data_IF_031355399204
#
_entry.id   IF_031355399204
#
_cell.length_a   1.000
_cell.length_b   1.000
_cell.length_c   1.000
_cell.angle_alpha   90.00
_cell.angle_beta   90.00
_cell.angle_gamma   90.00
#
_symmetry.space_group_name_H-M   'P 1'
#
loop_
_entity.id
_entity.type
_entity.pdbx_description
1 polymer ?
#
# COMPACT_ATOMS: atom_id res chain seq x y z
N UNK A 1 15.09 -39.13 -10.60
CA UNK A 1 14.54 -38.25 -10.20
C UNK A 1 15.38 -37.53 -9.17
N UNK A 2 15.57 -35.91 -9.98
CA UNK A 2 16.31 -34.84 -9.28
C UNK A 2 15.00 -34.99 -8.11
N UNK A 3 15.60 -34.91 -7.47
CA UNK A 3 15.60 -34.15 -5.80
C UNK A 3 15.67 -32.63 -5.69
N UNK A 4 14.42 -32.18 -5.95
CA UNK A 4 15.00 -30.75 -5.75
C UNK A 4 15.53 -30.25 -4.40
N UNK A 5 16.33 -29.38 -4.76
CA UNK A 5 17.50 -28.90 -3.98
C UNK A 5 17.47 -27.87 -3.17
N UNK A 6 15.37 -27.68 -3.58
CA UNK A 6 15.10 -26.56 -2.64
C UNK A 6 14.28 -26.66 -1.10
N UNK A 7 14.21 -28.34 -1.07
CA UNK A 7 14.22 -29.00 0.27
C UNK A 7 15.04 -29.41 1.30
N UNK A 8 16.48 -28.97 0.75
CA UNK A 8 17.47 -28.96 1.48
C UNK A 8 18.18 -27.99 1.95
N UNK A 9 17.71 -26.65 1.46
CA UNK A 9 17.81 -25.34 1.75
C UNK A 9 16.90 -24.71 2.85
N UNK A 10 16.07 -25.30 3.68
CA UNK A 10 14.93 -25.24 4.75
C UNK A 10 15.86 -25.17 6.02
N UNK A 11 15.28 -24.44 6.81
CA UNK A 11 15.46 -24.68 8.86
C UNK A 11 14.61 -25.77 8.97
N UNK A 12 14.87 -26.69 9.56
CA UNK A 12 14.97 -28.12 9.87
C UNK A 12 13.70 -27.31 11.09
N UNK A 13 12.00 -27.70 11.01
CA UNK A 13 11.62 -27.76 12.14
C UNK A 13 11.71 -28.89 12.95
N UNK A 14 12.33 -27.98 14.49
CA UNK A 14 12.34 -29.03 15.58
C UNK A 14 11.50 -30.27 15.87
N UNK A 15 9.97 -30.34 15.48
CA UNK A 15 8.96 -30.69 15.85
C UNK A 15 8.03 -31.09 15.21
N UNK A 16 8.09 -31.67 13.74
CA UNK A 16 7.94 -32.11 12.45
C UNK A 16 8.15 -32.47 11.40
N UNK A 17 8.96 -33.59 11.82
CA UNK A 17 9.76 -34.42 10.82
C UNK A 17 8.80 -35.21 9.84
N UNK A 18 7.29 -35.21 9.40
CA UNK A 18 6.69 -35.64 9.24
C UNK A 18 5.85 -34.76 7.99
N UNK A 19 6.10 -33.59 7.82
CA UNK A 19 5.35 -32.79 7.48
C UNK A 19 5.77 -32.46 5.85
N UNK A 20 5.19 -32.95 4.84
CA UNK A 20 5.10 -33.06 3.73
C UNK A 20 5.49 -30.94 2.76
N UNK A 21 5.32 -30.20 4.05
CA UNK A 21 5.83 -28.68 3.73
C UNK A 21 6.47 -28.10 4.29
N UNK A 22 7.71 -29.15 4.21
CA UNK A 22 9.17 -28.83 5.14
C UNK A 22 10.36 -28.23 4.02
N UNK A 23 9.38 -28.06 2.39
CA UNK A 23 10.42 -27.11 1.24
C UNK A 23 10.22 -25.69 1.37
N UNK A 24 10.65 -24.99 1.40
CA UNK A 24 10.95 -23.69 1.16
C UNK A 24 9.81 -22.80 0.72
N UNK A 25 9.07 -22.63 1.05
CA UNK A 25 7.59 -21.94 0.42
C UNK A 25 7.88 -20.21 -0.22
N UNK A 26 7.47 -20.92 -1.76
CA UNK A 26 7.69 -19.86 -2.78
C UNK A 26 7.91 -18.46 -2.55
N UNK A 27 8.73 -17.35 -2.13
CA UNK A 27 8.40 -16.16 -1.78
C UNK A 27 7.35 -15.16 -2.50
N UNK A 28 6.76 -13.92 -1.81
CA UNK A 28 6.45 -12.95 -2.62
C UNK A 28 7.55 -12.00 -3.41
N UNK A 29 7.22 -12.32 -4.79
CA UNK A 29 8.38 -11.38 -5.35
C UNK A 29 8.03 -9.70 -5.67
N UNK A 30 8.90 -8.88 -4.99
CA UNK A 30 8.84 -7.56 -5.04
C UNK A 30 8.15 -6.60 -6.23
N UNK A 31 8.73 -7.38 -7.25
CA UNK A 31 8.35 -6.82 -8.84
C UNK A 31 7.07 -7.09 -9.51
N UNK A 32 6.13 -8.05 -8.62
CA UNK A 32 4.96 -8.82 -9.09
C UNK A 32 3.87 -7.70 -8.45
N UNK A 33 4.08 -6.72 -8.63
CA UNK A 33 2.73 -5.27 -7.68
C UNK A 33 2.01 -5.19 -8.61
N UNK A 34 0.93 -4.32 -8.76
CA UNK A 34 -0.48 -3.78 -9.08
C UNK A 34 -0.33 -2.25 -8.21
N UNK A 35 -0.54 -1.65 -8.80
CA UNK A 35 -1.05 -0.25 -8.02
C UNK A 35 -2.34 0.09 -8.83
N UNK A 36 -3.64 0.36 -8.41
CA UNK A 36 -5.01 1.18 -9.21
C UNK A 36 -5.41 2.27 -8.33
N UNK A 37 -5.59 3.33 -9.28
CA UNK A 37 -6.22 4.20 -8.63
C UNK A 37 -7.81 4.49 -8.80
N UNK A 38 -8.39 4.73 -7.89
CA UNK A 38 -9.69 4.82 -8.48
C UNK A 38 -10.33 6.34 -7.49
N UNK A 39 -10.91 7.12 -8.39
CA UNK A 39 -11.16 8.39 -8.52
C UNK A 39 -10.06 9.69 -8.24
N UNK A 40 -9.15 9.26 -9.03
CA UNK A 40 -7.79 9.92 -9.30
C UNK A 40 -8.50 11.31 -10.38
N UNK A 41 -7.78 12.16 -10.39
CA UNK A 41 -8.08 13.05 -11.86
C UNK A 41 -9.34 13.73 -11.59
N UNK A 42 -9.39 14.17 -12.81
CA UNK A 42 -10.99 14.43 -13.48
C UNK A 42 -11.71 12.61 -14.09
N UNK A 43 -10.62 12.49 -15.20
CA UNK A 43 -10.78 11.58 -15.45
C UNK A 43 -11.26 10.16 -15.54
N UNK A 44 -12.23 9.01 -15.73
CA UNK A 44 -12.16 7.93 -14.91
C UNK A 44 -10.93 7.06 -15.58
N UNK A 45 -10.52 7.36 -16.35
CA UNK A 45 -9.40 6.49 -16.84
C UNK A 45 -7.83 6.49 -16.34
N UNK A 46 -7.85 5.91 -15.32
CA UNK A 46 -6.12 5.69 -14.70
C UNK A 46 -5.17 4.53 -14.95
N UNK A 47 -5.85 3.84 -16.44
CA UNK A 47 -5.07 2.80 -16.53
C UNK A 47 -3.42 3.25 -16.99
N UNK A 48 -3.71 4.05 -16.95
CA UNK A 48 -1.90 4.25 -17.94
C UNK A 48 -1.08 5.10 -16.72
N UNK A 49 -1.63 5.55 -15.02
CA UNK A 49 -1.22 5.57 -14.46
C UNK A 49 -0.45 4.44 -13.86
N UNK A 50 -1.53 3.30 -13.72
CA UNK A 50 -1.09 2.09 -13.47
C UNK A 50 0.05 1.19 -13.56
N UNK A 51 0.23 1.54 -15.24
CA UNK A 51 1.40 1.31 -15.98
C UNK A 51 2.47 2.10 -15.59
N UNK A 52 2.59 3.14 -15.48
CA UNK A 52 3.63 3.53 -15.28
C UNK A 52 4.63 3.52 -13.57
N UNK A 53 3.50 2.97 -12.91
CA UNK A 53 4.13 2.87 -11.32
C UNK A 53 5.52 1.77 -11.78
N UNK A 54 6.49 2.48 -11.12
CA UNK A 54 7.95 1.78 -11.15
C UNK A 54 8.50 1.72 -10.09
N UNK A 55 7.63 2.19 -8.56
CA UNK A 55 7.61 1.99 -7.38
C UNK A 55 6.91 1.95 -5.99
N UNK A 56 6.27 1.90 -5.02
CA UNK A 56 5.16 1.90 -4.51
C UNK A 56 5.83 1.22 -2.83
N UNK A 57 5.78 2.65 -1.50
CA UNK A 57 5.70 2.18 -0.80
C UNK A 57 4.79 1.28 0.21
N UNK A 58 4.50 0.02 0.86
CA UNK A 58 3.45 -0.47 1.43
C UNK A 58 3.32 0.26 2.83
N UNK A 59 1.99 0.35 3.06
CA UNK A 59 1.35 0.85 4.35
C UNK A 59 1.94 0.89 5.57
N UNK A 60 2.01 1.03 6.25
CA UNK A 60 2.84 1.12 7.12
C UNK A 60 2.39 1.96 8.44
N UNK A 61 2.53 1.36 9.56
CA UNK A 61 1.55 1.66 10.74
C UNK A 61 2.51 1.83 11.89
N UNK A 62 2.40 2.99 12.67
CA UNK A 62 2.97 3.30 14.09
C UNK A 62 1.72 3.42 14.91
N UNK A 63 2.90 2.78 16.35
CA UNK A 63 1.61 3.24 18.05
C UNK A 63 2.07 4.18 18.42
N UNK A 64 1.51 5.40 19.41
CA UNK A 64 2.39 5.84 20.04
C UNK A 64 2.71 5.03 21.52
N UNK A 65 3.09 5.51 22.42
CA UNK A 65 3.79 4.91 23.40
C UNK A 65 2.75 5.78 25.03
N UNK A 66 2.06 5.25 25.76
CA UNK A 66 1.87 5.77 26.95
C UNK A 66 2.39 4.99 27.85
N UNK A 67 3.23 5.42 29.12
CA UNK A 67 4.24 4.97 30.04
C UNK A 67 3.08 5.01 31.14
N UNK A 68 2.94 4.33 32.16
CA UNK A 68 2.28 4.38 33.10
C UNK A 68 2.88 4.10 34.27
N UNK A 69 3.65 5.24 35.44
CA UNK A 69 4.54 4.47 36.43
C UNK A 69 3.72 4.25 37.44
N UNK A 70 4.48 2.78 38.20
CA UNK A 70 4.03 2.25 39.14
C UNK A 70 4.35 1.78 39.91
N UNK A 71 5.08 2.40 40.91
CA UNK A 71 5.94 2.26 41.94
C UNK A 71 7.32 2.27 41.68
N UNK A 72 7.57 1.22 41.96
CA UNK A 72 9.11 0.56 41.06
C UNK A 72 9.14 0.00 39.64
N UNK A 73 8.03 0.42 39.03
CA UNK A 73 7.73 -0.32 37.69
C UNK A 73 7.28 0.93 36.40
N UNK A 74 7.22 0.26 35.62
CA UNK A 74 6.11 1.46 34.30
C UNK A 74 5.63 0.02 33.32
N UNK A 75 4.28 0.30 33.37
CA UNK A 75 3.48 -0.18 32.40
C UNK A 75 2.98 0.40 30.91
N UNK A 76 3.48 -0.18 30.23
CA UNK A 76 3.45 0.49 29.05
C UNK A 76 2.24 0.19 27.63
N UNK A 77 1.00 1.07 27.62
CA UNK A 77 -0.01 0.46 26.95
C UNK A 77 0.40 1.38 25.33
N UNK A 78 -0.09 0.58 24.38
CA UNK A 78 -0.66 1.39 23.00
C UNK A 78 -1.58 2.58 23.31
N UNK A 79 -0.88 3.20 22.34
CA UNK A 79 -1.66 4.60 22.13
C UNK A 79 -2.54 4.36 20.61
N UNK A 80 -2.42 6.12 20.57
CA UNK A 80 -3.30 5.84 19.02
C UNK A 80 -1.86 5.56 17.95
N UNK A 81 -2.72 5.10 16.60
CA UNK A 81 -1.95 4.65 15.67
C UNK A 81 -1.69 5.87 14.65
N UNK A 82 -0.87 5.76 14.03
CA UNK A 82 -0.67 6.80 12.91
C UNK A 82 -0.30 5.89 11.63
N UNK A 83 -0.56 6.28 10.71
CA UNK A 83 -0.22 5.92 9.24
C UNK A 83 0.95 6.81 8.78
N UNK A 84 1.79 6.07 8.22
CA UNK A 84 3.14 6.48 7.31
C UNK A 84 2.92 6.77 6.00
N UNK A 85 3.24 8.15 5.92
CA UNK A 85 3.13 8.82 3.92
C UNK A 85 3.41 7.36 2.89
N UNK A 86 2.74 7.21 1.81
CA UNK A 86 3.23 6.62 0.68
C UNK A 86 3.96 7.55 -0.36
N UNK A 87 5.36 6.98 -0.58
CA UNK A 87 5.62 7.23 -1.85
C UNK A 87 5.71 6.40 -2.98
N UNK A 88 5.47 7.15 -4.24
CA UNK A 88 4.92 6.26 -5.55
C UNK A 88 6.14 7.06 -6.26
N UNK A 89 6.62 6.08 -6.98
CA UNK A 89 7.77 6.56 -8.60
C UNK A 89 6.76 6.41 -9.64
N UNK A 90 6.30 7.33 -10.72
CA UNK A 90 5.71 7.39 -11.53
C UNK A 90 6.72 7.37 -12.57
N UNK A 91 7.08 6.67 -13.85
CA UNK A 91 7.32 6.88 -15.23
C UNK A 91 6.59 8.25 -15.67
N UNK A 92 7.48 9.17 -16.19
CA UNK A 92 6.32 10.26 -17.42
C UNK A 92 6.97 9.82 -18.44
N UNK A 93 5.62 9.69 -19.52
CA UNK A 93 5.54 9.03 -20.63
C UNK A 93 5.92 10.22 -21.54
N UNK A 94 6.01 10.26 -23.38
CA UNK A 94 5.98 11.19 -24.14
C UNK A 94 4.70 11.88 -24.44
N UNK A 95 3.91 11.14 -24.09
CA UNK A 95 2.45 11.75 -24.33
C UNK A 95 2.28 12.37 -23.31
N UNK A 96 2.81 12.79 -21.99
CA UNK A 96 2.42 12.87 -20.60
C UNK A 96 0.86 13.38 -20.14
N UNK A 97 0.41 11.98 -20.10
CA UNK A 97 -0.57 11.42 -20.11
C UNK A 97 -0.61 11.06 -18.46
N UNK A 98 0.46 10.84 -18.16
CA UNK A 98 0.90 10.91 -16.02
C UNK A 98 1.10 12.33 -15.83
N UNK A 99 1.40 13.34 -16.34
CA UNK A 99 1.79 14.96 -15.70
C UNK A 99 0.33 15.13 -15.68
N UNK A 100 -0.13 15.18 -16.93
CA UNK A 100 -1.85 15.40 -16.99
C UNK A 100 -2.56 15.07 -15.62
N UNK A 101 -2.75 14.03 -15.79
CA UNK A 101 -3.72 13.27 -14.64
C UNK A 101 -2.83 13.42 -13.01
N UNK A 102 -1.47 13.73 -12.63
CA UNK A 102 -1.21 14.11 -11.49
C UNK A 102 -1.32 15.79 -11.50
N UNK A 103 -1.76 16.62 -12.37
CA UNK A 103 -1.69 17.54 -12.28
C UNK A 103 -3.53 18.11 -12.32
N UNK A 104 -4.38 17.36 -12.92
CA UNK A 104 -5.62 17.20 -12.76
C UNK A 104 -5.74 16.68 -11.35
N UNK A 105 -4.88 16.07 -10.47
CA UNK A 105 -5.37 15.83 -8.61
C UNK A 105 -5.22 16.76 -8.43
N UNK A 106 -4.08 17.47 -8.63
CA UNK A 106 -3.60 18.57 -7.62
C UNK A 106 -4.49 19.93 -8.06
N UNK A 107 -5.06 20.19 -9.27
CA UNK A 107 -6.50 21.25 -9.53
C UNK A 107 -7.55 20.78 -8.63
N UNK A 108 -8.00 19.48 -8.64
CA UNK A 108 -8.65 19.58 -7.49
C UNK A 108 -8.85 19.79 -6.10
N UNK A 109 -7.35 19.34 -5.64
CA UNK A 109 -7.45 19.77 -4.42
C UNK A 109 -7.04 21.42 -3.95
N UNK A 110 -6.72 22.16 -5.26
CA UNK A 110 -6.18 23.62 -4.99
C UNK A 110 -6.43 23.89 -6.74
N UNK A 111 -6.87 25.17 -6.51
CA UNK A 111 -7.58 25.97 -7.69
C UNK A 111 -6.01 26.49 -7.80
N UNK A 112 -4.81 26.58 -8.72
CA UNK A 112 -4.02 27.08 -8.55
C UNK A 112 -3.50 28.57 -9.31
N UNK A 113 -4.97 28.61 -9.78
CA UNK A 113 -4.85 29.70 -10.58
C UNK A 113 -5.61 31.08 -9.56
N UNK A 114 -6.69 30.56 -8.89
CA UNK A 114 -7.12 31.54 -7.94
C UNK A 114 -7.61 31.59 -6.55
N UNK A 115 -6.18 30.09 -6.54
CA UNK A 115 -5.57 30.02 -5.18
C UNK A 115 -6.96 29.24 -3.94
N UNK A 116 -8.21 28.73 -4.85
CA UNK A 116 -9.19 28.29 -4.29
C UNK A 116 -8.72 26.86 -3.73
N UNK A 117 -9.54 26.59 -2.64
CA UNK A 117 -9.27 25.25 -2.00
C UNK A 117 -10.67 24.43 -2.31
N UNK A 118 -10.67 23.15 -2.74
CA UNK A 118 -11.84 22.68 -2.77
C UNK A 118 -12.46 22.90 -1.62
N UNK A 119 -14.23 22.46 -1.62
CA UNK A 119 -15.37 23.01 -0.55
C UNK A 119 -15.32 21.69 0.79
N UNK A 120 -14.55 20.51 0.14
CA UNK A 120 -14.87 19.37 1.22
C UNK A 120 -14.05 18.41 0.59
N UNK A 121 -12.96 17.96 2.17
CA UNK A 121 -12.23 16.85 1.48
C UNK A 121 -12.81 15.83 0.51
N UNK A 122 -13.97 15.27 0.51
CA UNK A 122 -14.11 14.04 -0.16
C UNK A 122 -14.18 14.57 -1.80
N UNK A 123 -14.41 15.87 -2.11
CA UNK A 123 -14.33 16.06 -3.55
C UNK A 123 -13.01 15.75 -4.13
N UNK A 124 -11.56 16.22 -3.69
CA UNK A 124 -10.43 15.37 -4.08
C UNK A 124 -10.06 14.41 -3.65
N UNK A 125 -10.11 13.94 -2.57
CA UNK A 125 -10.08 12.45 -1.91
C UNK A 125 -10.05 10.64 -3.05
N UNK A 126 -9.01 10.42 -3.52
CA UNK A 126 -9.72 9.24 -3.95
C UNK A 126 -8.82 7.65 -3.51
N UNK A 127 -9.23 6.83 -3.71
CA UNK A 127 -8.36 5.31 -3.52
C UNK A 127 -7.60 4.84 -3.75
N UNK A 128 -6.75 3.91 -3.37
CA UNK A 128 -5.61 3.25 -4.04
C UNK A 128 -5.94 1.94 -3.37
N UNK A 129 -5.74 1.11 -4.31
CA UNK A 129 -5.52 -0.38 -4.42
C UNK A 129 -4.41 -0.95 -4.66
N UNK A 130 -3.75 -1.29 -3.86
CA UNK A 130 -2.19 -1.78 -4.08
C UNK A 130 -2.29 -3.72 -3.89
N UNK A 131 -2.01 -4.58 -4.92
CA UNK A 131 -2.00 -5.98 -4.96
C UNK A 131 -0.46 -6.67 -5.23
N UNK A 132 -0.12 -7.64 -4.60
CA UNK A 132 0.97 -8.45 -4.50
C UNK A 132 0.33 -9.41 -5.30
N UNK A 133 0.73 -9.79 -6.63
CA UNK A 133 0.09 -11.18 -7.67
C UNK A 133 1.24 -12.59 -7.15
N UNK A 134 0.57 -13.72 -8.06
CA UNK A 134 1.29 -14.61 -8.00
C UNK A 134 2.04 -14.83 -9.03
N UNK A 135 1.97 -14.33 -10.47
CA UNK A 135 2.86 -13.92 -11.58
C UNK A 135 1.84 -14.36 -12.76
N UNK A 136 0.88 -15.20 -12.42
CA UNK A 136 -0.03 -15.76 -13.70
C UNK A 136 0.93 -17.03 -14.04
N UNK A 137 0.27 -17.23 -15.26
CA UNK A 137 0.75 -18.38 -16.35
C UNK A 137 0.65 -18.27 -18.27
N UNK A 138 -0.09 -16.33 -18.11
CA UNK A 138 -0.27 -16.04 -19.34
C UNK A 138 -1.50 -16.37 -19.84
N UNK A 139 -1.98 -17.21 -19.61
CA UNK A 139 -3.40 -17.85 -19.75
C UNK A 139 -4.79 -17.34 -19.09
N UNK A 140 -4.71 -17.05 -17.48
CA UNK A 140 -5.43 -16.60 -16.87
C UNK A 140 -5.00 -15.10 -16.27
N UNK A 141 -5.87 -13.79 -15.83
CA UNK A 141 -5.48 -12.72 -14.62
C UNK A 141 -4.67 -13.49 -13.59
N UNK A 142 -3.46 -12.79 -13.19
CA UNK A 142 -2.94 -13.02 -12.06
C UNK A 142 -3.81 -12.90 -10.79
N UNK A 143 -3.58 -13.69 -9.78
CA UNK A 143 -4.15 -14.18 -8.73
C UNK A 143 -3.56 -12.83 -7.72
N UNK A 144 -4.14 -12.25 -7.04
CA UNK A 144 -3.40 -11.03 -5.92
C UNK A 144 -3.44 -12.43 -4.52
N UNK A 145 -2.12 -12.27 -4.39
CA UNK A 145 -1.95 -12.95 -2.78
C UNK A 145 -2.07 -12.14 -1.75
N UNK A 146 -2.03 -10.70 -2.05
CA UNK A 146 -2.23 -10.14 -0.80
C UNK A 146 -2.87 -8.47 -1.81
N UNK A 147 -3.91 -7.96 -1.39
CA UNK A 147 -4.53 -6.99 -1.37
C UNK A 147 -4.39 -5.62 -0.33
N UNK A 148 -4.16 -4.62 -0.24
CA UNK A 148 -4.55 -3.50 0.18
C UNK A 148 -5.58 -2.30 -0.04
N UNK A 149 -6.22 -1.87 0.44
CA UNK A 149 -7.20 -0.93 -0.22
C UNK A 149 -7.12 0.21 0.70
N UNK A 150 -6.46 1.21 0.20
CA UNK A 150 -5.83 2.52 0.98
C UNK A 150 -6.95 3.57 0.86
N UNK A 151 -7.42 4.09 1.30
CA UNK A 151 -9.04 5.14 1.72
C UNK A 151 -8.17 6.35 2.33
N UNK A 152 -9.19 6.90 1.33
CA UNK A 152 -8.94 8.39 1.64
C UNK A 152 -7.41 9.30 1.47
N UNK A 153 -7.24 8.71 0.17
CA UNK A 153 -5.65 9.84 -0.43
C UNK A 153 -5.74 10.37 -0.78
N UNK A 154 -4.96 11.40 -0.56
CA UNK A 154 -4.86 12.32 -1.37
C UNK A 154 -3.19 12.88 -1.49
N UNK A 155 -2.85 13.86 -2.49
CA UNK A 155 -1.02 13.80 -2.69
C UNK A 155 -0.95 15.03 -1.95
N UNK A 156 -0.08 14.91 -1.04
CA UNK A 156 0.73 15.56 -0.47
C UNK A 156 1.56 16.67 -1.06
N UNK A 157 2.81 16.01 -1.65
CA UNK A 157 3.72 16.56 -2.45
C UNK A 157 4.07 15.86 -3.35
N UNK A 158 4.44 16.46 -4.68
CA UNK A 158 4.51 15.91 -6.13
C UNK A 158 6.02 16.59 -6.07
N UNK A 159 7.24 15.47 -6.76
CA UNK A 159 8.11 16.03 -7.35
C UNK A 159 8.69 16.06 -8.97
N UNK A 160 8.41 16.41 -9.65
CA UNK A 160 8.58 16.80 -10.87
C UNK A 160 10.31 15.88 -11.52
N UNK A 161 10.73 15.48 -10.57
CA UNK A 161 12.79 15.58 -10.52
C UNK A 161 13.13 16.90 -11.44
N UNK A 162 14.62 16.53 -12.21
CA UNK A 162 15.47 17.28 -12.46
C UNK A 162 15.44 16.68 -13.72
N UNK A 163 15.34 17.80 -15.12
CA UNK A 163 16.35 17.14 -16.41
C UNK A 163 17.42 17.01 -16.64
N UNK A 164 18.26 16.50 -16.97
CA UNK A 164 19.62 16.59 -17.07
C UNK A 164 20.39 15.66 -18.32
N UNK A 165 20.77 16.73 -19.00
CA UNK A 165 21.43 16.64 -21.14
C UNK A 165 22.78 15.96 -20.47
N UNK A 166 23.07 15.42 -19.24
CA UNK A 166 24.40 14.42 -19.23
C UNK A 166 23.72 12.84 -18.89
N UNK A 167 22.55 12.89 -19.00
CA UNK A 167 21.33 11.78 -18.56
C UNK A 167 20.89 10.84 -19.36
N UNK A 168 21.21 9.36 -19.48
CA UNK A 168 19.73 8.55 -20.36
C UNK A 168 19.29 8.24 -19.74
N UNK A 169 18.77 8.29 -18.69
CA UNK A 169 17.92 8.14 -17.15
C UNK A 169 16.35 8.33 -18.00
N UNK A 170 15.10 7.39 -17.82
CA UNK A 170 13.96 8.19 -18.13
C UNK A 170 13.58 9.09 -16.99
N UNK A 171 12.85 9.67 -17.43
CA UNK A 171 12.19 11.21 -16.67
C UNK A 171 11.37 10.24 -15.76
N UNK A 172 11.41 10.66 -14.90
CA UNK A 172 10.35 9.95 -13.43
C UNK A 172 9.65 11.15 -12.63
N UNK A 173 8.71 10.62 -11.79
CA UNK A 173 8.11 11.64 -11.01
C UNK A 173 7.88 11.57 -9.58
N UNK A 174 7.68 11.83 -8.36
CA UNK A 174 7.51 11.32 -7.60
C UNK A 174 6.39 12.35 -6.68
N UNK A 175 5.66 11.10 -5.74
CA UNK A 175 4.65 11.45 -5.13
C UNK A 175 4.51 10.73 -3.91
N UNK A 176 4.11 11.56 -2.85
CA UNK A 176 3.88 11.43 -1.65
C UNK A 176 2.35 11.67 -1.54
N UNK A 177 2.08 10.01 -1.21
CA UNK A 177 -0.09 9.97 -0.88
C UNK A 177 0.44 9.98 0.80
N UNK A 178 -0.69 10.59 1.20
CA UNK A 178 -1.15 10.59 2.24
C UNK A 178 -2.64 10.37 2.37
N UNK A 179 -2.89 8.97 3.70
CA UNK A 179 -4.47 8.70 3.58
C UNK A 179 -4.78 8.79 4.96
N UNK A 180 -6.25 8.53 5.35
CA UNK A 180 -7.10 8.45 6.29
C UNK A 180 -6.58 6.59 7.04
N UNK A 181 -6.80 5.25 6.36
CA UNK A 181 -7.28 4.05 6.93
C UNK A 181 -6.43 3.31 5.52
N UNK A 182 -5.73 1.92 5.86
CA UNK A 182 -5.47 0.89 5.39
C UNK A 182 -6.21 -0.12 5.78
N UNK A 183 -6.39 -1.23 4.47
CA UNK A 183 -7.08 -2.53 5.09
C UNK A 183 -6.63 -3.57 4.34
N UNK A 184 -6.20 -4.44 4.85
CA UNK A 184 -5.87 -5.84 4.23
C UNK A 184 -7.38 -6.38 3.92
N UNK A 185 -7.63 -6.87 2.56
CA UNK A 185 -8.92 -7.71 2.39
C UNK A 185 -8.22 -9.37 1.82
N UNK A 186 -6.98 -9.16 1.58
CA UNK A 186 -6.56 -10.59 0.78
C UNK A 186 -5.20 -10.48 1.64
N UNK A 187 -4.60 -11.73 2.45
CA UNK A 187 -3.52 -12.41 2.72
C UNK A 187 -3.34 -11.70 3.94
N UNK A 188 -3.90 -10.90 4.63
CA UNK A 188 -3.78 -10.77 6.24
C UNK A 188 -4.69 -10.02 7.41
N UNK A 189 -4.73 -9.49 8.06
CA UNK A 189 -5.81 -9.64 9.23
C UNK A 189 -6.04 -8.41 9.33
N UNK A 190 -5.64 -7.17 8.71
CA UNK A 190 -5.42 -5.75 9.09
C UNK A 190 -7.25 -5.24 8.22
N UNK A 191 -8.05 -4.66 9.59
CA UNK A 191 -9.13 -4.21 9.09
C UNK A 191 -10.13 -5.74 9.42
N UNK A 192 -9.87 -6.97 9.80
CA UNK A 192 -10.53 -7.76 9.94
C UNK A 192 -10.77 -7.78 11.58
N UNK A 193 -12.34 -8.15 12.04
CA UNK A 193 -12.77 -8.49 13.65
C UNK A 193 -11.84 -9.24 14.17
N UNK A 194 -10.80 -8.64 15.05
CA UNK A 194 -10.78 -9.14 15.91
C UNK A 194 -11.76 -10.04 17.03
N UNK A 195 -11.19 -11.59 16.68
CA UNK A 195 -12.06 -12.72 17.97
C UNK A 195 -12.10 -12.12 19.05
N UNK A 196 -11.51 -11.37 19.67
CA UNK A 196 -11.58 -10.62 21.35
C UNK A 196 -12.09 -9.37 21.01
N UNK A 197 -12.32 -8.81 20.15
CA UNK A 197 -13.13 -8.02 20.20
C UNK A 197 -14.99 -7.89 20.02
N UNK A 198 -15.03 -9.22 19.00
CA UNK A 198 -16.19 -9.60 19.15
C UNK A 198 -16.59 -10.00 20.22
N UNK A 199 -16.31 -10.75 20.97
CA UNK A 199 -16.31 -11.94 22.37
C UNK A 199 -16.79 -10.64 22.95
N UNK A 200 -16.15 -9.11 23.11
CA UNK A 200 -16.36 -8.17 24.24
C UNK A 200 -17.55 -7.32 24.11
N UNK A 201 -18.04 -7.38 22.89
CA UNK A 201 -19.14 -6.74 22.17
C UNK A 201 -20.61 -7.63 22.44
N UNK A 202 -20.17 -9.06 22.53
CA UNK A 202 -21.21 -9.90 22.65
C UNK A 202 -21.51 -10.25 24.06
N UNK A 203 -20.39 -9.80 25.06
CA UNK A 203 -20.21 -10.03 26.93
C UNK A 203 -20.83 -9.00 27.55
N UNK A 204 -21.01 -7.83 26.43
CA UNK A 204 -21.74 -6.61 26.80
C UNK A 204 -23.53 -6.73 27.05
N UNK A 205 -23.72 -7.55 26.39
CA UNK A 205 -25.40 -7.38 26.45
C UNK A 205 -26.09 -8.69 27.13
N UNK A 206 -24.69 -9.47 28.45
CA UNK A 206 -25.52 -10.30 28.90
C UNK A 206 -24.83 -9.61 30.78
N UNK A 207 -25.47 -8.10 30.71
CA UNK A 207 -25.20 -7.96 32.02
C UNK A 207 -25.91 -7.46 32.28
#
# INVERSE_FOLDING_TARGET
MATSSLTKLTVPLASDQSSPSQGLLMPKLKYRFRVTFLGFGIGKETTELTKQVMDFSRPQVTFGNIDLPIYNSTIRLAGKHEWTDITCQLRDDASGSVTRLVGEQLQKQLDFMEQSSASAGIDYKFTTVFQVLDGGNGASEPIPLEEWNILGCYLQAVNYNNADYSSNEVMTMSMTIRFDNALQTIGGGVGTPSPVQSQRLNGAATG
#
